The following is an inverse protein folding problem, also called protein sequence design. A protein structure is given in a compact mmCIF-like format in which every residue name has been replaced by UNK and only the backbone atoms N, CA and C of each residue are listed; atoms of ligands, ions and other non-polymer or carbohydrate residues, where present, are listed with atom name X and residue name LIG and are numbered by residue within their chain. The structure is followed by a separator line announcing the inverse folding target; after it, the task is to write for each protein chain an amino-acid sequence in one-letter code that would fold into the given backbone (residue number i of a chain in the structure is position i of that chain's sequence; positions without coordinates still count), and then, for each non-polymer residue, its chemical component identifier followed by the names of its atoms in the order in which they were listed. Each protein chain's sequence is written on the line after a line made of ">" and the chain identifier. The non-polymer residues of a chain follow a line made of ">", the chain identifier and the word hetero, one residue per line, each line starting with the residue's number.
data_IF_471436927717
#
_entry.id   IF_471436927717
#
_cell.length_a   1.000
_cell.length_b   1.000
_cell.length_c   1.000
_cell.angle_alpha   90.00
_cell.angle_beta   90.00
_cell.angle_gamma   90.00
#
_symmetry.space_group_name_H-M   'P 1'
#
loop_
_entity.id
_entity.type
_entity.pdbx_description
1 polymer ?
#
# COMPACT_ATOMS: atom_id res chain seq x y z
N UNK A 1 -8.86 -2.09 -41.60
CA UNK A 1 -10.28 -0.95 -40.84
C UNK A 1 -9.45 0.05 -39.82
N UNK A 2 -9.23 1.09 -40.47
CA UNK A 2 -8.73 2.22 -39.73
C UNK A 2 -9.55 2.44 -38.53
N UNK A 3 -8.44 2.21 -37.34
CA UNK A 3 -9.12 2.63 -35.90
C UNK A 3 -8.95 4.28 -36.34
N UNK A 4 -10.22 4.87 -36.89
CA UNK A 4 -10.59 6.26 -37.01
C UNK A 4 -10.00 7.56 -35.47
N UNK A 5 -9.31 7.81 -35.36
CA UNK A 5 -8.88 8.62 -34.64
C UNK A 5 -9.44 10.04 -34.39
N UNK A 6 -10.46 9.90 -33.30
CA UNK A 6 -11.48 10.97 -33.03
C UNK A 6 -10.98 11.65 -32.38
N UNK A 7 -10.63 13.28 -33.24
CA UNK A 7 -9.84 14.55 -32.21
C UNK A 7 -10.53 14.71 -31.09
N UNK A 8 -11.79 14.77 -31.09
CA UNK A 8 -13.03 15.01 -30.07
C UNK A 8 -12.91 13.94 -28.81
N UNK A 9 -12.66 13.05 -28.99
CA UNK A 9 -12.18 11.84 -28.17
C UNK A 9 -10.91 11.76 -27.18
N UNK A 10 -9.64 12.44 -28.15
CA UNK A 10 -8.22 12.96 -27.39
C UNK A 10 -8.72 14.01 -26.45
N UNK A 11 -9.27 15.03 -26.92
CA UNK A 11 -9.93 16.10 -26.32
C UNK A 11 -10.66 15.67 -25.12
N UNK A 12 -11.74 15.28 -25.11
CA UNK A 12 -12.38 14.41 -23.89
C UNK A 12 -11.43 13.44 -22.85
N UNK A 13 -10.43 12.98 -22.98
CA UNK A 13 -9.43 11.81 -22.78
C UNK A 13 -8.03 12.55 -21.41
N UNK A 14 -7.54 13.81 -22.62
CA UNK A 14 -7.12 14.91 -21.60
C UNK A 14 -7.52 15.81 -21.06
N UNK A 15 -8.93 15.94 -21.23
CA UNK A 15 -10.09 16.82 -19.97
C UNK A 15 -9.57 16.10 -18.72
N UNK A 16 -10.28 14.80 -18.86
CA UNK A 16 -10.64 13.81 -17.98
C UNK A 16 -9.15 13.41 -17.14
N UNK A 17 -8.40 13.40 -17.93
CA UNK A 17 -6.83 13.27 -17.26
C UNK A 17 -6.26 14.39 -16.34
N UNK A 18 -6.61 15.99 -16.69
CA UNK A 18 -6.56 17.02 -15.81
C UNK A 18 -7.29 17.04 -14.81
N UNK A 19 -8.92 16.80 -14.47
CA UNK A 19 -9.72 16.57 -13.68
C UNK A 19 -9.55 15.58 -12.89
N UNK A 20 -8.84 14.82 -13.00
CA UNK A 20 -8.36 13.27 -12.21
C UNK A 20 -7.53 13.86 -11.40
N UNK A 21 -5.79 14.33 -11.95
CA UNK A 21 -4.83 15.20 -11.60
C UNK A 21 -5.24 16.30 -10.71
N UNK A 22 -6.16 16.85 -10.77
CA UNK A 22 -6.54 17.89 -9.84
C UNK A 22 -7.18 17.22 -9.18
N UNK A 23 -8.34 16.33 -8.75
CA UNK A 23 -9.00 15.76 -8.04
C UNK A 23 -7.40 15.26 -7.14
N UNK A 24 -6.75 14.31 -7.57
CA UNK A 24 -5.27 13.94 -6.38
C UNK A 24 -5.37 15.16 -5.91
N UNK A 25 -4.26 16.31 -6.37
CA UNK A 25 -3.90 17.57 -5.35
C UNK A 25 -4.74 18.00 -4.57
N UNK A 26 -6.70 17.83 -4.92
CA UNK A 26 -7.26 18.58 -3.85
C UNK A 26 -7.23 18.03 -2.81
N UNK A 27 -7.21 15.75 -2.99
CA UNK A 27 -6.91 15.04 -1.73
C UNK A 27 -5.91 15.25 -1.43
N UNK A 28 -4.56 15.11 -1.65
CA UNK A 28 -3.11 15.58 -1.27
C UNK A 28 -3.07 16.94 -0.08
N UNK A 29 -3.55 17.65 -0.70
CA UNK A 29 -3.89 19.37 0.01
C UNK A 29 -4.96 18.97 1.54
N UNK A 30 -6.24 18.61 1.18
CA UNK A 30 -6.93 17.96 1.97
C UNK A 30 -6.34 17.35 3.04
N UNK A 31 -5.22 15.95 3.03
CA UNK A 31 -4.66 15.05 3.56
C UNK A 31 -3.49 16.17 4.63
N UNK A 32 -2.68 17.06 3.80
CA UNK A 32 -1.54 17.54 4.44
C UNK A 32 -2.31 18.82 5.38
N UNK A 33 -3.73 19.54 4.86
CA UNK A 33 -4.46 20.21 6.28
C UNK A 33 -4.51 19.40 6.97
N UNK A 34 -4.91 18.37 7.59
CA UNK A 34 -5.50 17.37 8.10
C UNK A 34 -4.80 17.04 9.20
N UNK A 35 -2.72 17.51 9.24
CA UNK A 35 -1.52 16.99 9.71
C UNK A 35 -1.51 18.17 10.71
N UNK A 36 -2.13 18.48 11.39
CA UNK A 36 -1.33 19.80 12.23
C UNK A 36 -0.19 20.30 12.28
N UNK A 37 0.25 21.07 12.90
CA UNK A 37 1.96 21.39 13.28
C UNK A 37 2.53 20.84 13.87
N UNK A 38 3.61 19.58 13.44
CA UNK A 38 4.11 18.82 14.37
C UNK A 38 5.12 19.29 15.20
N UNK A 39 5.52 20.48 14.96
CA UNK A 39 6.07 20.63 16.05
C UNK A 39 5.50 21.39 17.45
N UNK A 40 4.38 21.20 17.71
CA UNK A 40 3.76 21.01 18.34
C UNK A 40 4.16 19.78 19.50
N UNK A 41 4.23 18.42 18.73
CA UNK A 41 4.80 17.21 19.33
C UNK A 41 6.05 17.28 20.35
N UNK A 42 7.01 17.92 19.26
CA UNK A 42 8.05 18.13 19.46
C UNK A 42 8.44 18.75 21.17
N UNK A 43 7.49 19.98 21.19
CA UNK A 43 7.66 21.09 22.01
C UNK A 43 6.97 20.22 23.33
N UNK A 44 6.01 19.58 23.34
CA UNK A 44 5.63 18.72 24.70
C UNK A 44 6.27 17.56 25.03
N UNK A 45 7.09 16.82 24.04
CA UNK A 45 8.12 16.11 24.80
C UNK A 45 9.25 16.29 25.17
N UNK A 46 9.53 17.94 24.55
CA UNK A 46 10.59 18.51 25.04
C UNK A 46 10.48 19.04 26.63
N UNK A 47 9.32 19.39 26.77
CA UNK A 47 8.45 19.51 28.16
C UNK A 47 8.27 18.80 29.57
N UNK A 48 7.87 17.76 28.69
CA UNK A 48 7.85 16.63 29.38
C UNK A 48 9.25 15.93 30.26
N UNK A 49 10.12 15.90 29.34
CA UNK A 49 11.72 16.41 29.54
C UNK A 49 12.46 17.03 30.45
N UNK A 50 12.16 18.29 30.51
CA UNK A 50 12.74 19.10 30.90
C UNK A 50 12.11 19.03 32.43
N UNK A 51 10.48 18.79 32.55
CA UNK A 51 10.04 19.40 34.01
C UNK A 51 9.30 17.96 34.39
N UNK A 52 10.41 16.78 34.14
CA UNK A 52 10.20 15.31 34.32
C UNK A 52 10.10 15.27 36.00
N UNK A 53 10.25 15.87 36.86
CA UNK A 53 10.57 15.67 38.48
C UNK A 53 9.29 16.55 38.83
N UNK A 54 9.13 17.18 38.13
CA UNK A 54 7.55 18.52 38.50
C UNK A 54 6.31 18.01 38.43
N UNK A 55 6.36 16.73 37.17
CA UNK A 55 4.82 16.20 36.84
C UNK A 55 4.45 15.28 37.76
N UNK A 56 3.33 15.52 38.01
CA UNK A 56 2.45 14.17 39.23
C UNK A 56 1.83 13.82 37.93
N UNK A 57 2.21 12.40 37.50
CA UNK A 57 1.04 11.34 36.97
C UNK A 57 -0.09 11.22 36.64
N UNK A 58 -0.81 11.64 38.61
CA UNK A 58 -2.06 10.66 38.85
C UNK A 58 -3.12 11.55 37.85
N UNK A 59 -2.79 13.21 37.42
CA UNK A 59 -3.83 13.81 37.08
C UNK A 59 -3.51 13.58 35.88
N UNK A 60 -3.34 12.80 34.47
CA UNK A 60 -2.74 12.34 33.57
C UNK A 60 -2.98 13.38 32.66
N UNK A 61 -2.46 14.12 33.38
CA UNK A 61 -2.15 15.86 32.03
C UNK A 61 -1.48 16.95 32.95
N UNK A 62 -0.59 17.68 32.36
CA UNK A 62 0.10 18.78 32.82
C UNK A 62 -0.14 19.86 32.10
N UNK A 63 -0.38 21.56 32.89
CA UNK A 63 -0.03 22.14 32.21
C UNK A 63 1.16 22.69 32.08
N UNK A 64 2.38 23.47 31.18
CA UNK A 64 3.26 23.98 31.02
C UNK A 64 3.93 25.18 30.15
N UNK A 65 4.23 25.87 30.26
CA UNK A 65 4.79 27.14 29.62
C UNK A 65 5.13 27.04 28.28
N UNK A 66 4.87 26.99 27.05
CA UNK A 66 5.54 26.78 25.69
C UNK A 66 6.53 27.95 25.47
N UNK A 67 8.13 27.12 25.66
CA UNK A 67 9.29 27.99 25.16
C UNK A 67 9.31 28.73 23.82
N UNK A 68 8.40 28.52 22.94
CA UNK A 68 8.38 29.33 21.68
C UNK A 68 7.39 30.20 21.87
N UNK A 69 6.49 30.17 22.90
CA UNK A 69 5.62 31.45 23.24
C UNK A 69 5.29 31.67 24.63
N UNK A 70 6.52 32.28 25.38
CA UNK A 70 6.62 32.17 26.99
C UNK A 70 5.29 32.64 27.52
N UNK A 71 4.03 33.51 27.12
CA UNK A 71 3.08 33.98 27.58
C UNK A 71 1.66 32.98 27.42
N UNK A 72 1.88 31.83 26.36
CA UNK A 72 1.34 31.05 26.30
C UNK A 72 1.89 29.69 27.12
N UNK A 73 0.16 28.48 27.33
CA UNK A 73 0.41 27.57 28.48
C UNK A 73 0.07 26.54 27.03
N UNK A 74 0.67 25.43 27.50
CA UNK A 74 0.19 23.78 26.70
C UNK A 74 -0.15 23.19 27.95
N UNK A 75 -1.37 22.07 27.44
CA UNK A 75 -2.19 21.24 28.12
C UNK A 75 -1.30 20.02 27.52
N UNK A 76 -0.46 18.85 28.15
CA UNK A 76 -0.03 17.72 27.22
C UNK A 76 -1.21 16.83 28.49
N UNK A 77 -1.26 15.74 27.66
CA UNK A 77 -1.66 14.72 28.31
C UNK A 77 -1.20 13.32 28.63
N UNK A 78 -1.58 12.63 29.29
CA UNK A 78 -0.22 11.72 29.85
C UNK A 78 -1.51 10.18 30.06
N UNK A 79 -0.26 8.93 29.91
CA UNK A 79 -1.01 7.70 29.88
C UNK A 79 -0.62 7.40 31.41
N UNK A 80 -1.36 7.18 32.55
CA UNK A 80 -0.58 7.18 33.77
C UNK A 80 -0.39 6.34 34.06
N UNK A 81 -0.43 5.13 33.11
CA UNK A 81 0.44 3.79 32.55
C UNK A 81 1.93 3.72 32.65
N UNK A 82 1.96 4.92 32.03
CA UNK A 82 3.50 5.33 31.68
C UNK A 82 4.12 6.00 32.26
N UNK A 83 5.56 5.77 32.16
CA UNK A 83 6.37 6.49 33.32
C UNK A 83 6.63 8.30 32.07
N UNK A 84 6.86 9.57 32.99
CA UNK A 84 6.92 11.01 32.31
C UNK A 84 7.79 10.87 30.93
N UNK A 85 8.84 10.23 31.31
CA UNK A 85 10.07 9.73 29.98
C UNK A 85 9.17 9.51 28.80
N UNK A 86 8.49 8.05 29.26
CA UNK A 86 8.02 6.95 28.01
C UNK A 86 6.77 7.75 27.73
N UNK A 87 5.82 8.46 28.22
CA UNK A 87 5.10 9.48 27.61
C UNK A 87 5.69 10.61 26.73
N UNK A 88 6.57 11.24 27.04
CA UNK A 88 7.43 12.20 26.27
C UNK A 88 7.58 11.11 24.79
N UNK A 89 8.16 10.09 24.78
CA UNK A 89 8.62 9.29 23.76
C UNK A 89 7.58 9.19 22.59
N UNK A 90 6.65 8.79 23.20
CA UNK A 90 5.45 8.76 22.62
C UNK A 90 5.04 10.17 21.49
N UNK A 91 5.12 11.21 22.34
CA UNK A 91 4.84 12.41 21.45
C UNK A 91 6.40 12.71 20.25
N UNK A 92 7.59 12.07 20.66
CA UNK A 92 8.21 12.15 19.78
C UNK A 92 8.56 11.43 18.80
N UNK A 93 7.91 10.19 19.12
CA UNK A 93 7.48 9.30 17.77
C UNK A 93 6.65 9.83 17.17
N UNK A 94 5.14 10.10 17.86
CA UNK A 94 4.33 10.70 16.84
C UNK A 94 5.22 11.98 15.83
N UNK A 95 5.85 12.73 16.48
CA UNK A 95 6.46 14.18 15.68
C UNK A 95 7.06 13.37 14.73
N UNK A 96 8.03 12.37 14.84
CA UNK A 96 8.92 12.02 13.37
C UNK A 96 7.86 11.04 12.57
N UNK A 97 6.94 10.64 12.84
CA UNK A 97 5.66 10.43 12.11
C UNK A 97 5.06 11.41 10.68
N UNK A 98 4.63 12.32 11.81
CA UNK A 98 3.89 13.30 10.93
C UNK A 98 4.68 14.32 10.00
N UNK A 99 5.96 14.16 11.05
CA UNK A 99 7.18 14.79 9.93
C UNK A 99 7.40 14.27 8.52
N UNK A 100 7.71 12.80 9.19
CA UNK A 100 7.93 11.89 7.98
C UNK A 100 6.70 12.17 6.43
N UNK A 101 5.13 11.63 7.37
CA UNK A 101 4.31 11.67 7.08
C UNK A 101 3.80 13.11 5.34
N UNK A 102 4.41 14.37 7.04
CA UNK A 102 4.62 15.72 5.46
C UNK A 102 5.34 15.53 4.81
N UNK A 103 6.69 15.51 4.96
CA UNK A 103 7.85 15.51 3.57
C UNK A 103 7.37 14.05 2.23
N UNK A 104 6.72 13.30 2.75
CA UNK A 104 6.08 12.64 1.38
C UNK A 104 4.84 13.16 1.19
N UNK A 105 4.06 13.70 1.72
CA UNK A 105 2.55 14.55 1.32
C UNK A 105 3.28 15.66 -0.02
N UNK A 106 4.07 16.28 0.38
CA UNK A 106 4.80 17.41 -0.10
C UNK A 106 5.65 17.04 -1.39
N UNK A 107 5.82 15.96 -1.14
CA UNK A 107 6.90 15.31 -2.38
C UNK A 107 5.85 15.21 -3.50
N UNK A 108 4.62 14.33 -3.07
CA UNK A 108 3.59 13.38 -3.93
C UNK A 108 2.71 14.92 -4.63
N UNK A 109 3.04 15.77 -3.64
CA UNK A 109 2.05 17.16 -4.08
C UNK A 109 3.00 17.53 -5.19
N UNK A 110 4.41 18.09 -5.26
CA UNK A 110 5.21 18.71 -6.04
C UNK A 110 5.21 17.94 -7.57
N UNK A 111 5.45 16.14 -7.05
CA UNK A 111 5.18 15.42 -8.18
C UNK A 111 3.80 15.42 -9.10
N UNK A 112 3.19 15.72 -8.35
CA UNK A 112 1.29 15.54 -9.14
C UNK A 112 1.38 17.19 -10.14
N UNK A 113 1.53 18.13 -9.11
CA UNK A 113 1.92 19.39 -9.72
C UNK A 113 2.55 19.75 -11.18
N UNK A 114 3.55 19.20 -11.09
CA UNK A 114 4.74 19.20 -12.50
C UNK A 114 3.73 17.92 -13.63
N UNK A 115 3.07 17.28 -13.17
CA UNK A 115 2.43 16.55 -14.14
C UNK A 115 1.47 17.27 -14.15
N UNK A 116 0.38 17.75 -13.40
CA UNK A 116 -0.71 18.82 -14.00
C UNK A 116 0.05 19.49 -15.03
N UNK A 117 1.51 20.45 -14.93
CA UNK A 117 1.43 21.06 -15.49
C UNK A 117 1.97 21.00 -17.16
N UNK A 118 2.97 20.00 -16.72
CA UNK A 118 2.81 19.09 -18.25
C UNK A 118 1.38 18.80 -19.17
N UNK A 119 0.40 18.06 -18.58
CA UNK A 119 -1.29 18.00 -19.20
C UNK A 119 -1.37 18.78 -19.93
N UNK A 120 -1.57 20.20 -19.42
CA UNK A 120 -1.60 21.76 -19.52
C UNK A 120 -1.22 22.22 -20.65
N UNK A 121 0.23 22.05 -20.70
CA UNK A 121 1.27 22.49 -21.85
C UNK A 121 0.90 21.34 -22.88
N UNK A 122 0.28 20.08 -22.62
CA UNK A 122 0.12 19.42 -23.91
C UNK A 122 -1.33 19.54 -24.33
N UNK A 123 -2.28 20.22 -23.68
CA UNK A 123 -3.82 20.72 -23.78
C UNK A 123 -3.33 22.09 -24.73
N UNK A 124 -2.49 22.50 -24.06
CA UNK A 124 -2.71 24.40 -24.88
C UNK A 124 -1.74 24.06 -26.08
N UNK A 125 -0.84 23.23 -26.54
CA UNK A 125 -0.34 22.88 -27.43
C UNK A 125 -0.96 21.86 -28.67
N UNK A 126 -2.23 21.37 -28.38
CA UNK A 126 -3.01 20.59 -29.17
C UNK A 126 -3.40 21.17 -30.37
N UNK A 127 -2.90 20.78 -31.62
CA UNK A 127 -3.58 20.96 -32.84
C UNK A 127 -4.91 19.90 -33.24
N UNK A 128 -6.02 19.99 -33.35
CA UNK A 128 -6.95 18.88 -33.69
C UNK A 128 -6.86 17.98 -35.16
N UNK A 129 -6.10 19.12 -35.98
CA UNK A 129 -6.08 18.83 -37.32
C UNK A 129 -4.71 18.13 -38.02
N UNK A 130 -3.91 18.00 -36.77
CA UNK A 130 -2.82 17.43 -36.82
C UNK A 130 -2.32 15.68 -36.48
N UNK A 131 -2.47 15.03 -37.65
CA UNK A 131 -2.83 13.53 -37.70
C UNK A 131 -1.64 12.96 -37.03
N UNK A 132 -0.38 13.82 -37.18
CA UNK A 132 0.81 13.29 -36.44
C UNK A 132 0.37 13.29 -34.99
N UNK A 133 0.15 14.91 -34.83
CA UNK A 133 0.14 14.65 -33.25
C UNK A 133 -0.81 14.12 -32.27
N UNK A 134 -1.91 13.68 -33.34
CA UNK A 134 -3.03 13.10 -32.78
C UNK A 134 -2.83 11.83 -32.33
N UNK A 135 -1.83 10.92 -33.40
CA UNK A 135 -1.66 9.66 -32.83
C UNK A 135 -0.47 9.27 -32.08
N UNK A 136 0.36 10.29 -32.11
CA UNK A 136 1.07 10.92 -30.55
C UNK A 136 1.20 10.56 -29.05
N UNK A 137 -0.33 11.29 -29.14
CA UNK A 137 -1.01 11.82 -28.17
C UNK A 137 -1.66 10.63 -27.89
N UNK A 138 -2.62 10.20 -28.49
CA UNK A 138 -3.19 8.97 -28.67
C UNK A 138 -2.12 7.72 -28.01
N UNK A 139 -1.29 7.11 -28.12
CA UNK A 139 -0.27 6.48 -28.12
C UNK A 139 0.07 6.68 -26.38
N UNK A 140 0.40 8.40 -26.04
CA UNK A 140 1.10 8.40 -24.81
C UNK A 140 -0.52 8.10 -23.99
N UNK A 141 -1.57 9.05 -24.16
CA UNK A 141 -2.74 8.71 -23.03
C UNK A 141 -2.71 7.43 -22.83
N UNK A 142 -2.68 6.43 -24.04
CA UNK A 142 -2.85 5.15 -23.65
C UNK A 142 -1.73 4.12 -22.62
N UNK A 143 -0.56 4.76 -22.69
CA UNK A 143 0.66 4.16 -21.88
C UNK A 143 0.21 5.05 -20.54
N UNK A 144 -0.23 5.90 -20.48
CA UNK A 144 -0.55 6.74 -19.01
C UNK A 144 -1.92 6.10 -18.58
N UNK A 145 -2.95 5.50 -19.05
CA UNK A 145 -3.88 4.68 -18.89
C UNK A 145 -4.69 5.81 -19.13
N UNK A 146 -4.97 7.01 -19.43
CA UNK A 146 -6.15 7.58 -19.89
C UNK A 146 -7.27 7.30 -20.93
N UNK A 147 -6.86 7.03 -21.81
CA UNK A 147 -7.26 6.44 -22.92
C UNK A 147 -7.56 4.97 -22.88
N UNK A 148 -8.39 3.93 -22.71
CA UNK A 148 -8.61 2.57 -22.80
C UNK A 148 -8.45 2.24 -24.33
N UNK A 149 -7.45 1.56 -25.06
CA UNK A 149 -7.93 1.14 -26.37
C UNK A 149 -8.99 0.17 -26.37
N UNK A 150 -9.87 -0.01 -27.00
CA UNK A 150 -10.66 -1.11 -27.38
C UNK A 150 -10.50 -1.76 -27.42
N UNK A 151 -9.39 -2.74 -26.90
CA UNK A 151 -9.07 -4.12 -27.00
C UNK A 151 -10.68 -4.81 -27.59
N UNK A 152 -10.80 -4.52 -28.98
CA UNK A 152 -11.58 -5.83 -29.72
C UNK A 152 -11.06 -6.94 -28.51
N UNK A 153 -12.16 -7.21 -27.61
CA UNK A 153 -11.79 -8.79 -27.07
C UNK A 153 -11.49 -9.44 -28.13
N UNK A 154 -10.45 -10.10 -27.93
CA UNK A 154 -10.31 -11.36 -29.11
C UNK A 154 -11.05 -11.98 -28.12
N UNK A 155 -12.05 -12.83 -28.64
CA UNK A 155 -13.21 -13.47 -27.99
C UNK A 155 -12.32 -14.64 -28.02
N UNK A 156 -10.79 -14.98 -27.89
CA UNK A 156 -10.54 -15.84 -26.57
C UNK A 156 -10.23 -15.22 -25.20
N UNK A 157 -11.71 -15.43 -24.71
CA UNK A 157 -11.64 -15.48 -23.43
C UNK A 157 -10.03 -15.57 -22.82
N UNK A 158 -9.15 -14.22 -22.02
CA UNK A 158 -8.45 -14.37 -21.57
C UNK A 158 -8.27 -15.57 -21.40
N UNK A 159 -7.11 -16.58 -21.50
CA UNK A 159 -6.90 -17.81 -20.56
C UNK A 159 -6.91 -17.46 -19.01
N UNK A 160 -7.65 -18.35 -18.29
CA UNK A 160 -7.65 -17.31 -16.78
C UNK A 160 -5.78 -18.46 -16.65
N UNK A 161 -5.13 -16.83 -16.46
CA UNK A 161 -3.71 -16.94 -16.15
C UNK A 161 -3.90 -17.34 -14.63
N UNK A 162 -3.61 -18.78 -14.90
CA UNK A 162 -4.09 -20.03 -13.74
C UNK A 162 -2.80 -19.12 -12.35
N UNK A 163 -3.44 -19.14 -11.40
CA UNK A 163 -2.01 -18.87 -10.10
C UNK A 163 -1.11 -19.70 -10.10
N UNK A 164 0.48 -19.35 -10.26
CA UNK A 164 1.84 -20.50 -10.20
C UNK A 164 0.85 -21.53 -9.00
N UNK A 165 1.21 -22.95 -9.48
CA UNK A 165 0.49 -23.66 -8.64
C UNK A 165 1.60 -24.87 -8.50
N UNK A 166 1.86 -25.07 -7.44
CA UNK A 166 3.35 -25.94 -6.78
C UNK A 166 2.62 -27.00 -5.89
N UNK A 167 3.42 -28.05 -5.69
CA UNK A 167 3.17 -28.97 -4.67
C UNK A 167 4.12 -29.21 -3.85
N UNK A 168 4.20 -29.26 -2.53
CA UNK A 168 4.77 -29.63 -1.35
C UNK A 168 5.55 -30.83 -1.33
N UNK A 169 6.39 -31.05 -0.62
CA UNK A 169 6.30 -32.70 -0.55
C UNK A 169 5.26 -33.41 -0.30
N UNK A 170 5.00 -33.00 0.64
CA UNK A 170 3.44 -33.49 0.80
C UNK A 170 2.11 -33.74 -0.18
N UNK A 171 2.64 -33.70 -1.14
CA UNK A 171 1.53 -33.53 -2.64
C UNK A 171 0.28 -32.75 -2.24
N UNK A 172 0.52 -31.30 -1.41
CA UNK A 172 -0.58 -30.67 -1.11
C UNK A 172 -0.15 -29.51 -1.90
N UNK A 173 -1.28 -28.94 -3.06
CA UNK A 173 -1.48 -28.40 -3.83
C UNK A 173 -0.72 -26.62 -2.76
N UNK A 174 -0.14 -25.91 -3.54
CA UNK A 174 -0.28 -24.65 -3.42
C UNK A 174 0.19 -23.47 -4.74
N UNK A 175 -1.34 -22.66 -4.52
CA UNK A 175 -1.66 -21.65 -5.65
C UNK A 175 -0.98 -20.05 -4.86
N UNK A 176 -0.04 -19.73 -5.95
CA UNK A 176 1.14 -18.41 -5.82
C UNK A 176 0.38 -17.20 -6.86
N UNK A 177 -0.58 -16.46 -6.49
CA UNK A 177 -1.08 -15.15 -7.14
C UNK A 177 0.20 -14.40 -8.16
N UNK A 178 -0.26 -14.31 -9.29
CA UNK A 178 1.00 -13.38 -10.06
C UNK A 178 1.22 -11.74 -9.81
N UNK A 179 -0.42 -11.19 -9.55
CA UNK A 179 -0.67 -10.07 -9.67
C UNK A 179 -2.25 -9.68 -8.63
N UNK A 180 -2.22 -8.17 -8.81
CA UNK A 180 -3.38 -7.97 -7.52
C UNK A 180 -5.01 -8.59 -7.79
N UNK A 181 -5.14 -9.01 -9.24
CA UNK A 181 -6.49 -9.14 -9.29
C UNK A 181 -6.50 -10.25 -8.82
N UNK A 182 -5.63 -11.23 -9.67
CA UNK A 182 -5.51 -13.24 -9.19
C UNK A 182 -5.17 -12.87 -7.47
N UNK A 183 -4.26 -12.51 -6.83
CA UNK A 183 -4.45 -12.25 -5.59
C UNK A 183 -5.71 -12.47 -4.63
N UNK A 184 -6.58 -11.31 -5.21
CA UNK A 184 -8.08 -11.12 -5.05
C UNK A 184 -8.97 -12.87 -5.02
N UNK A 185 -8.90 -12.82 -6.52
CA UNK A 185 -9.51 -14.00 -6.81
C UNK A 185 -8.62 -15.23 -5.81
N UNK A 186 -7.99 -15.50 -5.73
CA UNK A 186 -7.45 -16.35 -5.16
C UNK A 186 -8.02 -17.00 -3.49
N UNK A 187 -7.61 -15.38 -3.12
CA UNK A 187 -7.87 -15.53 -1.26
C UNK A 187 -9.53 -15.83 -1.27
N UNK A 188 -10.50 -15.28 -2.43
CA UNK A 188 -11.79 -15.01 -2.23
C UNK A 188 -12.60 -16.13 -2.61
N UNK A 189 -12.06 -17.14 -3.48
CA UNK A 189 -12.55 -18.33 -4.41
C UNK A 189 -12.15 -19.79 -3.48
N UNK A 190 -10.85 -19.29 -2.54
CA UNK A 190 -10.53 -20.33 -1.75
C UNK A 190 -11.30 -21.14 -0.52
N UNK A 191 -11.68 -22.06 0.06
CA UNK A 191 -12.39 -22.70 0.78
C UNK A 191 -12.17 -22.10 2.10
N UNK A 192 -12.61 -21.38 2.59
CA UNK A 192 -12.96 -21.05 4.45
C UNK A 192 -11.54 -21.56 5.21
N UNK A 193 -11.66 -23.16 5.26
CA UNK A 193 -10.51 -23.63 5.77
C UNK A 193 -9.24 -23.63 5.72
N UNK A 194 -9.07 -23.81 4.67
CA UNK A 194 -7.74 -23.55 4.05
C UNK A 194 -7.07 -22.98 4.58
N UNK A 195 -5.78 -22.61 4.57
CA UNK A 195 -4.68 -21.67 4.94
C UNK A 195 -3.89 -20.38 3.72
N UNK A 196 -3.78 -19.20 4.22
CA UNK A 196 -3.74 -18.26 3.46
C UNK A 196 -2.15 -17.37 4.18
N UNK A 197 -1.10 -17.25 3.37
CA UNK A 197 0.04 -16.66 3.72
C UNK A 197 0.09 -15.36 2.78
N UNK A 198 1.27 -14.38 3.42
CA UNK A 198 1.05 -13.10 2.60
C UNK A 198 2.82 -12.79 3.81
N UNK A 199 3.42 -11.90 3.07
CA UNK A 199 4.83 -11.30 4.00
C UNK A 199 4.41 -10.20 4.80
N UNK A 200 4.39 -10.20 6.19
CA UNK A 200 4.31 -9.34 7.31
C UNK A 200 5.09 -7.64 6.87
N UNK A 201 4.08 -6.76 6.60
CA UNK A 201 4.51 -5.65 6.49
C UNK A 201 5.22 -5.47 5.19
N UNK A 202 5.11 -5.89 4.08
CA UNK A 202 5.96 -5.83 3.01
C UNK A 202 4.86 -6.52 1.71
N UNK A 203 5.22 -5.83 0.60
CA UNK A 203 4.62 -6.13 -0.73
C UNK A 203 4.68 -7.57 -1.16
N UNK A 204 4.07 -8.36 -1.75
CA UNK A 204 3.83 -9.79 -2.17
C UNK A 204 2.43 -10.43 -2.47
N UNK A 205 2.99 -11.77 -3.21
CA UNK A 205 1.34 -12.30 -3.61
C UNK A 205 1.01 -13.10 -2.33
N UNK A 206 -0.07 -13.37 -3.01
CA UNK A 206 -1.13 -13.73 -1.94
C UNK A 206 -1.06 -15.75 -2.51
N UNK A 207 -0.54 -16.62 -1.10
CA UNK A 207 -0.07 -17.57 -1.34
C UNK A 207 -1.67 -18.23 -0.64
N UNK A 208 -2.03 -19.34 -0.93
CA UNK A 208 -3.25 -20.18 -0.68
C UNK A 208 -2.71 -21.82 -0.35
N UNK A 209 -2.90 -22.65 0.83
CA UNK A 209 -2.59 -23.79 0.95
C UNK A 209 -3.96 -24.78 0.56
N UNK A 210 -4.11 -25.36 -0.04
CA UNK A 210 -5.15 -26.15 -0.21
C UNK A 210 -5.26 -27.63 0.57
N UNK A 211 -5.04 -27.17 2.14
CA UNK A 211 -5.28 -28.18 2.80
C UNK A 211 -5.85 -27.50 4.07
N UNK A 212 -6.60 -28.52 5.20
CA UNK A 212 -7.10 -28.13 6.18
C UNK A 212 -6.55 -27.91 7.74
N UNK A 213 -4.95 -28.75 7.49
CA UNK A 213 -4.20 -29.43 8.49
C UNK A 213 -2.62 -29.85 7.81
N UNK A 214 -2.38 -28.60 7.40
CA UNK A 214 -1.17 -28.65 6.69
C UNK A 214 0.14 -29.35 8.02
N UNK A 215 0.83 -30.32 7.19
CA UNK A 215 1.79 -29.85 8.42
C UNK A 215 3.44 -28.96 8.20
N UNK A 216 3.81 -29.15 9.25
CA UNK A 216 4.78 -28.13 9.69
C UNK A 216 5.38 -27.64 8.23
N UNK A 217 6.06 -29.14 7.83
CA UNK A 217 7.11 -28.92 6.37
C UNK A 217 6.31 -28.10 5.48
N UNK A 218 5.02 -28.88 5.10
CA UNK A 218 4.02 -27.65 4.18
C UNK A 218 3.74 -26.41 4.45
N UNK A 219 3.62 -26.16 5.94
CA UNK A 219 3.92 -24.46 5.93
C UNK A 219 5.05 -23.71 5.79
N UNK A 220 6.27 -24.69 5.71
CA UNK A 220 7.71 -24.21 5.75
C UNK A 220 7.55 -23.75 4.50
N UNK A 221 7.61 -24.90 3.61
CA UNK A 221 7.73 -24.88 1.95
C UNK A 221 6.73 -23.78 1.16
N UNK A 222 5.49 -23.55 1.46
CA UNK A 222 4.63 -22.60 1.16
C UNK A 222 5.17 -21.06 1.68
N UNK A 223 5.84 -20.99 3.36
CA UNK A 223 6.40 -19.48 3.72
C UNK A 223 7.24 -19.46 2.78
N UNK A 224 8.04 -20.22 2.36
CA UNK A 224 9.13 -19.69 1.58
C UNK A 224 8.73 -19.58 0.48
N UNK A 225 7.91 -20.05 -0.61
CA UNK A 225 7.27 -19.50 -1.69
C UNK A 225 6.86 -17.89 -1.72
N UNK A 226 6.13 -17.60 0.01
CA UNK A 226 5.51 -16.46 -0.38
C UNK A 226 7.01 -15.36 0.35
N UNK A 227 7.53 -15.75 0.61
CA UNK A 227 8.74 -14.99 0.85
C UNK A 227 9.76 -14.32 -0.50
N UNK A 228 9.75 -15.78 -1.37
CA UNK A 228 10.06 -15.72 -2.74
C UNK A 228 9.58 -15.00 -3.65
N UNK A 229 8.37 -14.77 -3.45
CA UNK A 229 7.68 -13.83 -4.44
C UNK A 229 6.64 -12.93 -3.88
N UNK A 230 7.37 -12.23 -2.80
CA UNK A 230 7.71 -11.12 -2.53
C UNK A 230 9.09 -10.15 -2.42
N UNK A 231 8.48 -8.66 -2.28
CA UNK A 231 9.70 -7.73 -2.19
C UNK A 231 10.67 -8.17 -0.92
N UNK A 232 10.48 -8.56 -0.21
CA UNK A 232 11.57 -9.93 1.07
C UNK A 232 12.73 -10.45 0.43
N UNK A 233 12.10 -11.34 -1.40
CA UNK A 233 13.25 -12.02 -1.69
C UNK A 233 14.81 -12.19 -1.39
N UNK A 234 15.04 -10.65 -1.50
CA UNK A 234 16.51 -10.52 -0.98
C UNK A 234 17.28 -10.99 0.42
N UNK A 235 15.86 -10.73 1.68
CA UNK A 235 16.35 -10.78 2.78
C UNK A 235 17.06 -11.87 3.45
N UNK A 236 17.57 -11.79 4.52
CA UNK A 236 18.06 -13.47 5.15
C UNK A 236 16.81 -13.88 5.87
N UNK A 237 16.27 -13.23 6.21
CA UNK A 237 14.83 -13.72 7.70
C UNK A 237 13.73 -12.70 6.68
N UNK A 238 12.79 -13.44 6.66
CA UNK A 238 11.23 -12.37 6.05
C UNK A 238 10.42 -13.12 7.23
N UNK A 239 9.55 -12.67 8.19
CA UNK A 239 8.22 -13.22 8.69
C UNK A 239 7.40 -13.08 7.70
N UNK A 240 6.17 -14.64 7.78
CA UNK A 240 5.34 -14.60 7.20
C UNK A 240 3.92 -14.91 7.41
N UNK A 241 3.09 -13.82 7.56
CA UNK A 241 1.91 -14.17 8.27
C UNK A 241 1.08 -15.19 7.95
N UNK A 242 0.57 -15.63 8.55
CA UNK A 242 -0.26 -17.33 8.50
C UNK A 242 -1.38 -17.54 8.95
N UNK A 243 -2.61 -17.33 8.38
CA UNK A 243 -4.07 -17.25 8.81
C UNK A 243 -4.85 -18.23 8.02
N UNK A 244 -6.13 -18.12 8.33
CA UNK A 244 -7.19 -19.38 7.66
C UNK A 244 -7.64 -18.11 7.02
N UNK A 245 -8.70 -18.69 5.61
CA UNK A 245 -9.26 -18.01 4.51
C UNK A 245 -10.51 -17.19 5.11
N UNK A 246 -10.76 -17.80 6.16
CA UNK A 246 -12.07 -18.03 7.23
C UNK A 246 -11.61 -16.39 8.14
N UNK A 247 -10.47 -15.69 8.27
CA UNK A 247 -10.29 -14.74 8.62
C UNK A 247 -10.25 -13.75 7.76
N UNK A 248 -10.33 -13.21 6.70
CA UNK A 248 -9.80 -12.67 5.37
C UNK A 248 -11.14 -12.19 4.96
N UNK A 249 -11.17 -10.95 4.93
CA UNK A 249 -12.47 -10.24 4.63
C UNK A 249 -11.87 -9.34 3.49
N UNK A 250 -12.85 -8.68 2.32
CA UNK A 250 -12.59 -7.64 1.96
C UNK A 250 -13.45 -6.25 1.71
N UNK A 251 -13.06 -5.04 2.30
CA UNK A 251 -13.86 -4.11 2.17
C UNK A 251 -14.28 -3.71 1.19
N UNK A 252 -16.26 -3.06 1.13
CA UNK A 252 -16.58 -2.65 -0.29
C UNK A 252 -15.74 -1.92 -0.78
N UNK A 253 -15.62 -1.70 -1.88
CA UNK A 253 -14.85 -0.79 -2.66
C UNK A 253 -13.38 -0.76 -2.58
N UNK A 254 -12.73 -2.34 -1.64
CA UNK A 254 -11.36 -2.05 -1.62
C UNK A 254 -10.66 -2.11 -3.19
N UNK A 255 -9.41 -1.42 -3.28
CA UNK A 255 -8.44 -2.11 -4.10
C UNK A 255 -8.55 -3.28 -4.22
N UNK A 256 -7.80 -3.28 -5.90
CA UNK A 256 -7.28 -5.61 -5.85
C UNK A 256 -6.21 -5.37 -5.14
N UNK A 257 -6.26 -6.36 -4.64
CA UNK A 257 -5.14 -7.47 -3.76
C UNK A 257 -5.30 -6.65 -2.60
N UNK A 258 -6.17 -6.05 -2.17
CA UNK A 258 -6.57 -5.69 -0.73
C UNK A 258 -7.04 -6.37 0.28
N UNK A 259 -6.67 -7.15 1.22
CA UNK A 259 -7.34 -7.49 2.11
C UNK A 259 -7.28 -7.38 3.97
N UNK A 260 -8.16 -7.76 4.50
CA UNK A 260 -7.88 -7.24 5.77
C UNK A 260 -8.67 -8.44 6.79
N UNK A 261 -8.10 -8.57 7.90
CA UNK A 261 -8.47 -10.12 8.56
C UNK A 261 -8.57 -9.69 9.80
N UNK A 262 -9.10 -10.63 10.44
CA UNK A 262 -9.63 -10.43 12.36
C UNK A 262 -9.00 -11.40 12.84
N UNK A 263 -8.60 -11.37 14.38
CA UNK A 263 -8.05 -12.05 15.05
C UNK A 263 -6.73 -12.11 15.11
N UNK A 264 -5.94 -12.93 15.67
CA UNK A 264 -4.79 -13.26 15.92
C UNK A 264 -4.18 -13.97 14.67
N UNK A 265 -3.03 -13.59 13.94
CA UNK A 265 -2.31 -14.17 12.91
C UNK A 265 -0.99 -14.80 13.84
N UNK A 266 -0.45 -16.02 13.23
CA UNK A 266 0.75 -16.51 13.35
C UNK A 266 1.59 -15.94 12.55
N UNK A 267 2.99 -15.73 13.01
CA UNK A 267 3.87 -15.57 11.96
C UNK A 267 5.22 -16.43 11.79
N UNK A 268 5.29 -16.78 10.91
CA UNK A 268 6.76 -18.03 10.29
C UNK A 268 7.79 -17.06 9.70
N UNK A 269 9.13 -17.32 10.67
CA UNK A 269 10.02 -16.79 9.30
C UNK A 269 10.93 -17.74 8.88
N UNK A 270 11.41 -17.18 8.07
CA UNK A 270 11.85 -18.19 6.49
C UNK A 270 12.65 -17.28 5.83
N UNK A 271 14.02 -17.88 5.32
CA UNK A 271 14.68 -17.49 4.42
C UNK A 271 14.43 -17.78 2.83
N UNK A 272 14.16 -17.04 2.23
CA UNK A 272 13.59 -17.41 0.66
C UNK A 272 14.77 -18.10 0.28
N UNK A 273 14.53 -19.13 -0.54
CA UNK A 273 15.35 -20.57 -1.00
C UNK A 273 14.85 -20.29 -3.19
N UNK A 274 15.66 -20.09 -3.40
CA UNK A 274 15.29 -19.96 -5.37
C UNK A 274 15.36 -21.24 -5.15
N UNK A 275 15.88 -22.40 -4.78
CA UNK A 275 16.33 -23.58 -5.44
C UNK A 275 15.31 -24.36 -5.20
N UNK A 276 14.71 -24.18 -3.50
CA UNK A 276 13.22 -25.07 -3.37
C UNK A 276 12.14 -24.28 -3.67
N UNK A 277 12.20 -22.95 -4.08
CA UNK A 277 11.15 -22.91 -4.84
C UNK A 277 11.02 -23.16 -6.72
N UNK A 278 12.08 -23.39 -6.85
CA UNK A 278 12.15 -24.15 -8.41
C UNK A 278 12.11 -25.64 -8.05
N UNK A 279 12.44 -26.44 -6.95
CA UNK A 279 11.92 -28.06 -6.80
C UNK A 279 10.62 -28.13 -7.07
N UNK A 280 9.99 -27.49 -6.61
CA UNK A 280 8.11 -27.32 -5.90
C UNK A 280 7.60 -26.84 -7.49
N UNK A 281 8.37 -26.28 -8.02
CA UNK A 281 7.42 -26.00 -9.45
C UNK A 281 7.46 -26.82 -10.43
N UNK A 282 8.44 -28.01 -10.65
CA UNK A 282 8.86 -28.84 -11.63
C UNK A 282 7.98 -30.46 -11.17
N UNK A 283 7.79 -30.64 -10.24
CA UNK A 283 6.64 -31.55 -9.15
C UNK A 283 5.29 -31.35 -9.84
#
# INVERSE_FOLDING_TARGET
>A
MSTEINPEQISQAMKWQIDHTQKQISSLNKAFKRIKDPEILKVKGTLLKTYANQIDLSKGYVILPDYRQPDQKITIYLDIKKSVIDNAEVYFHQYHRDKRGLATIKQHLDETETTLEKELARQNSFNPKDETQLVQIKQQLIEEGALKTKVLHSSKVPEPAHPRRFYTTDHILVEVGKNSLQNDHLTLTAKKDYYWMHVSELAGSHVVIHSTNPSEQTLREAANLTAYYSKGRGLKQVPVDVLKVSQLFKSKGAKPGLVLFTGKSSTLTVTPDRQLAQKLAAE
#
